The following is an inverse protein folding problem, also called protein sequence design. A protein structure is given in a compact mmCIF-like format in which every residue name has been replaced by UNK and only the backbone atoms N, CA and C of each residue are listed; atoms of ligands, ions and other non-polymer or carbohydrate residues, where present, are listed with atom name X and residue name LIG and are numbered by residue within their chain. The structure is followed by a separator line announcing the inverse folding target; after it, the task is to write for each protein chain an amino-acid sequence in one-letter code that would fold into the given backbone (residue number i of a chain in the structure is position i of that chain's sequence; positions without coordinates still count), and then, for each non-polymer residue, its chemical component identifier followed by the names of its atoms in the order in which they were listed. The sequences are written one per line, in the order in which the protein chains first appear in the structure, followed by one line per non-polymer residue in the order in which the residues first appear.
data_IF_073135621091
#
_entry.id   IF_073135621091
#
_cell.length_a   1.000
_cell.length_b   1.000
_cell.length_c   1.000
_cell.angle_alpha   90.00
_cell.angle_beta   90.00
_cell.angle_gamma   90.00
#
_symmetry.space_group_name_H-M   'P 1'
#
loop_
_entity.id
_entity.type
_entity.pdbx_description
1 polymer ?
#
# COMPACT_ATOMS: atom_id res chain seq x y z
N UNK A 1 -13.39 -12.22 -3.53
CA UNK A 1 -14.88 -10.67 -3.55
C UNK A 1 -15.15 -11.10 -5.13
N UNK A 2 -16.48 -10.65 -5.18
CA UNK A 2 -16.97 -10.65 -6.55
C UNK A 2 -16.75 -9.94 -7.63
N UNK A 3 -15.61 -9.17 -7.38
CA UNK A 3 -15.04 -7.91 -8.07
C UNK A 3 -15.38 -8.37 -9.54
N UNK A 4 -14.85 -9.26 -9.93
CA UNK A 4 -14.98 -9.71 -11.20
C UNK A 4 -15.99 -10.12 -11.81
N UNK A 5 -17.52 -9.91 -11.20
CA UNK A 5 -18.66 -9.96 -12.08
C UNK A 5 -19.17 -8.10 -12.54
N UNK A 6 -18.33 -7.87 -11.83
CA UNK A 6 -18.82 -6.05 -11.96
C UNK A 6 -17.63 -5.18 -12.54
N UNK A 7 -16.30 -5.67 -12.23
CA UNK A 7 -15.52 -5.01 -13.13
C UNK A 7 -14.23 -5.47 -13.64
N UNK A 8 -14.14 -4.84 -15.02
CA UNK A 8 -12.63 -5.31 -15.73
C UNK A 8 -11.63 -5.08 -14.96
N UNK A 9 -10.74 -6.19 -15.43
CA UNK A 9 -9.48 -5.98 -14.94
C UNK A 9 -8.37 -4.64 -15.35
N UNK A 10 -8.32 -4.05 -14.18
CA UNK A 10 -7.46 -2.54 -15.03
C UNK A 10 -6.41 -2.90 -16.33
N UNK A 11 -6.44 -2.16 -16.93
CA UNK A 11 -5.43 -2.01 -18.43
C UNK A 11 -4.79 -0.77 -17.90
N UNK A 12 -4.51 0.10 -16.99
CA UNK A 12 -3.31 1.58 -17.02
C UNK A 12 -2.54 1.25 -16.70
N UNK A 13 -2.12 -0.03 -16.06
CA UNK A 13 -0.90 -0.72 -15.15
C UNK A 13 -0.63 0.45 -13.70
N UNK A 14 0.35 0.11 -13.02
CA UNK A 14 0.31 1.05 -12.11
C UNK A 14 1.04 2.57 -12.17
N UNK A 15 0.82 3.41 -11.95
CA UNK A 15 1.52 4.64 -12.58
C UNK A 15 1.68 5.78 -11.02
N UNK A 16 2.23 6.46 -11.72
CA UNK A 16 3.22 7.42 -10.22
C UNK A 16 3.07 8.71 -10.75
N UNK A 17 2.25 9.82 -10.21
CA UNK A 17 2.37 11.16 -10.33
C UNK A 17 3.20 11.81 -9.44
N UNK A 18 4.08 13.16 -9.92
CA UNK A 18 4.51 14.18 -8.93
C UNK A 18 3.56 14.83 -8.85
N UNK A 19 3.41 15.25 -7.58
CA UNK A 19 2.71 16.38 -7.55
C UNK A 19 3.38 17.78 -6.58
N UNK A 20 4.49 17.30 -6.82
CA UNK A 20 5.91 18.56 -6.61
C UNK A 20 6.47 18.35 -5.73
N UNK A 21 5.74 18.29 -4.07
CA UNK A 21 6.73 18.06 -2.92
C UNK A 21 6.98 16.66 -2.81
N UNK A 22 5.83 15.68 -3.65
CA UNK A 22 6.40 14.06 -3.49
C UNK A 22 5.90 13.43 -4.87
N UNK A 23 6.26 12.26 -4.53
CA UNK A 23 6.13 11.35 -6.03
C UNK A 23 5.20 10.13 -5.19
N UNK A 24 4.02 10.15 -5.79
CA UNK A 24 2.67 9.46 -5.10
C UNK A 24 2.53 8.19 -6.03
N UNK A 25 2.06 6.98 -5.43
CA UNK A 25 1.66 5.80 -6.45
C UNK A 25 0.11 5.58 -5.67
N UNK A 26 -0.42 4.90 -6.82
CA UNK A 26 -1.25 3.96 -6.36
C UNK A 26 -1.64 2.63 -6.63
N UNK A 27 -2.54 2.02 -5.53
CA UNK A 27 -2.09 0.49 -5.70
C UNK A 27 -3.98 0.27 -5.05
N UNK A 28 -4.74 -0.59 -5.32
CA UNK A 28 -6.26 -0.53 -5.04
C UNK A 28 -6.67 -1.85 -4.16
N UNK A 29 -6.76 -1.79 -2.72
CA UNK A 29 -7.09 -2.99 -2.26
C UNK A 29 -6.63 -3.98 -2.51
N UNK A 30 -7.14 -5.26 -3.44
CA UNK A 30 -6.69 -6.54 -3.28
C UNK A 30 -5.03 -6.62 -4.16
N UNK A 31 -4.86 -5.29 -4.85
CA UNK A 31 -3.23 -4.95 -5.08
C UNK A 31 -2.15 -5.51 -4.29
N UNK A 32 -2.53 -5.25 -2.37
CA UNK A 32 -1.50 -5.48 -1.30
C UNK A 32 -0.58 -6.96 -1.37
N UNK A 33 -1.87 -8.00 -2.12
CA UNK A 33 -1.20 -9.29 -1.82
C UNK A 33 -0.13 -9.49 -2.67
N UNK A 34 0.10 -8.95 -3.66
CA UNK A 34 1.05 -8.89 -4.84
C UNK A 34 2.11 -7.91 -4.76
N UNK A 35 2.71 -8.22 -3.85
CA UNK A 35 4.46 -7.46 -4.19
C UNK A 35 4.89 -6.74 -5.03
N UNK A 36 4.64 -7.31 -6.08
CA UNK A 36 4.97 -6.72 -7.36
C UNK A 36 4.19 -5.15 -8.05
N UNK A 37 2.74 -5.07 -7.31
CA UNK A 37 2.46 -3.92 -6.96
C UNK A 37 3.15 -2.75 -6.58
N UNK A 38 3.60 -3.22 -5.09
CA UNK A 38 4.19 -2.08 -4.56
C UNK A 38 5.74 -1.77 -5.05
N UNK A 39 6.68 -3.42 -6.00
CA UNK A 39 7.64 -3.24 -6.22
C UNK A 39 7.31 -2.23 -7.14
N UNK A 40 6.60 -1.90 -8.34
CA UNK A 40 6.50 -1.70 -9.72
C UNK A 40 6.08 -0.11 -9.35
N UNK A 41 5.47 0.43 -8.44
CA UNK A 41 5.38 1.79 -8.11
C UNK A 41 6.72 2.32 -7.47
N UNK A 42 7.44 1.55 -6.74
CA UNK A 42 8.67 2.15 -6.27
C UNK A 42 9.82 2.17 -7.18
N UNK A 43 9.36 1.40 -7.91
CA UNK A 43 10.60 0.91 -9.80
C UNK A 43 10.57 2.56 -10.23
N UNK A 44 8.86 3.09 -10.20
CA UNK A 44 8.71 4.55 -10.91
C UNK A 44 8.55 5.29 -10.14
N UNK A 45 9.26 5.07 -8.83
CA UNK A 45 9.79 6.15 -8.61
C UNK A 45 8.71 6.85 -6.95
N UNK A 46 7.72 6.15 -7.21
CA UNK A 46 6.78 5.93 -5.58
C UNK A 46 7.64 6.69 -4.80
N UNK A 47 7.39 7.56 -4.01
CA UNK A 47 7.94 7.85 -2.43
C UNK A 47 6.82 7.46 -1.52
N UNK A 48 5.30 7.97 -1.75
CA UNK A 48 4.20 7.09 -0.96
C UNK A 48 3.25 6.42 -1.88
N UNK A 49 2.56 5.35 -1.20
CA UNK A 49 1.67 4.81 -1.91
C UNK A 49 0.68 5.23 -1.22
N UNK A 50 -0.64 5.71 -2.29
CA UNK A 50 -1.68 5.82 -1.38
C UNK A 50 -2.65 4.27 -1.81
N UNK A 51 -3.08 3.82 -1.01
CA UNK A 51 -3.83 1.93 -0.86
C UNK A 51 -5.44 2.80 -0.21
N UNK A 52 -6.33 2.83 -1.18
CA UNK A 52 -7.61 2.96 -0.60
C UNK A 52 -8.15 1.52 -0.81
N UNK A 53 -8.54 1.23 0.39
CA UNK A 53 -9.10 -0.41 0.58
C UNK A 53 -10.45 -0.86 1.19
N UNK A 54 -11.10 -1.75 0.41
CA UNK A 54 -12.03 -2.45 1.29
C UNK A 54 -11.67 -3.78 2.21
N UNK A 55 -10.50 -3.97 3.14
CA UNK A 55 -10.36 -5.48 3.57
C UNK A 55 -11.20 -5.71 4.55
N UNK A 56 -10.91 -7.22 4.29
CA UNK A 56 -11.93 -8.12 4.93
C UNK A 56 -11.03 -9.09 5.16
N UNK A 57 -10.36 -9.91 4.49
CA UNK A 57 -8.98 -10.56 4.93
C UNK A 57 -8.09 -9.69 6.11
N UNK A 58 -7.58 -10.48 7.41
CA UNK A 58 -7.09 -9.94 8.04
C UNK A 58 -5.42 -9.68 8.08
N UNK A 59 -4.51 -9.69 7.09
CA UNK A 59 -3.29 -9.75 6.95
C UNK A 59 -2.41 -8.62 6.41
N UNK A 60 -3.92 -7.77 5.64
CA UNK A 60 -3.23 -6.84 4.87
C UNK A 60 -2.54 -5.87 5.91
N UNK A 61 -2.65 -5.81 7.41
CA UNK A 61 -2.10 -4.37 7.85
C UNK A 61 -1.10 -5.37 8.38
N UNK A 62 -0.82 -6.20 8.83
CA UNK A 62 0.50 -6.49 8.96
C UNK A 62 1.61 -6.88 7.38
N UNK A 63 1.05 -7.30 6.38
CA UNK A 63 2.04 -6.93 5.34
C UNK A 63 2.11 -5.66 4.56
N UNK A 64 1.63 -4.62 5.05
CA UNK A 64 2.06 -3.16 4.26
C UNK A 64 3.53 -2.82 4.97
N UNK A 65 3.85 -2.80 6.81
CA UNK A 65 4.86 -2.94 7.24
C UNK A 65 5.66 -3.48 6.20
N UNK A 66 6.03 -4.88 5.63
CA UNK A 66 6.73 -5.78 4.45
C UNK A 66 6.65 -4.92 3.52
N UNK A 67 6.12 -4.70 3.06
CA UNK A 67 5.91 -3.71 1.13
C UNK A 67 6.37 -2.68 1.77
N UNK A 68 6.44 -1.66 2.73
CA UNK A 68 7.30 -0.49 2.93
C UNK A 68 8.27 -0.93 3.22
N UNK A 69 8.90 -1.78 3.81
CA UNK A 69 10.28 -2.17 4.01
C UNK A 69 11.19 -2.20 2.80
N UNK A 70 10.26 -3.67 2.45
CA UNK A 70 11.11 -4.20 1.03
C UNK A 70 11.13 -3.03 -0.81
N UNK A 71 10.48 -1.92 0.00
CA UNK A 71 10.56 -0.96 -0.94
C UNK A 71 11.03 0.57 -0.30
N UNK A 72 11.12 0.60 0.56
CA UNK A 72 11.75 1.87 1.21
C UNK A 72 10.57 2.90 1.09
N UNK A 73 9.46 2.81 0.91
CA UNK A 73 8.63 3.77 0.65
C UNK A 73 7.10 4.21 1.77
N UNK A 74 6.75 5.25 2.03
CA UNK A 74 5.85 5.43 2.85
C UNK A 74 4.44 4.53 2.05
N UNK A 75 3.63 4.08 2.67
CA UNK A 75 2.12 3.72 2.52
C UNK A 75 1.13 4.65 3.08
N UNK A 76 -0.07 4.73 2.95
CA UNK A 76 -1.10 5.38 3.36
C UNK A 76 -2.37 4.01 3.30
N UNK A 77 -2.71 3.47 4.11
CA UNK A 77 -3.73 2.50 3.73
C UNK A 77 -5.05 3.00 3.89
N UNK A 78 -6.08 3.33 3.37
CA UNK A 78 -6.95 4.12 3.79
C UNK A 78 -8.34 2.95 3.60
N UNK A 79 -8.94 2.41 4.67
CA UNK A 79 -9.87 1.08 4.49
C UNK A 79 -10.91 1.74 5.45
N UNK A 80 -12.23 1.11 5.02
CA UNK A 80 -13.15 1.43 5.35
C UNK A 80 -13.61 0.29 6.64
N UNK A 81 -14.51 0.40 7.85
CA UNK A 81 -15.16 0.20 8.85
C UNK A 81 -16.43 -0.41 8.05
N UNK A 82 -17.04 -1.10 9.49
CA UNK A 82 -18.88 -1.82 9.38
C UNK A 82 -19.18 -2.42 8.78
N UNK A 83 -20.39 -3.12 8.47
CA UNK A 83 -21.25 -4.34 8.81
C UNK A 83 -22.12 -3.86 7.22
N UNK A 84 -21.39 -4.77 5.83
CA UNK A 84 -22.68 -4.29 4.72
C UNK A 84 -23.31 -5.93 4.33
N UNK A 85 -24.91 -5.44 4.25
CA UNK A 85 -26.01 -6.51 3.77
C UNK A 85 -25.84 -6.13 1.97
N UNK A 86 -26.09 -7.37 1.40
CA UNK A 86 -25.77 -7.95 0.15
C UNK A 86 -26.63 -9.03 -0.47
N UNK A 87 -28.15 -8.60 0.31
CA UNK A 87 -28.97 -8.55 -0.88
C UNK A 87 -29.29 -10.30 -0.76
N UNK A 88 -29.26 -10.87 0.31
CA UNK A 88 -29.58 -12.17 0.24
C UNK A 88 -28.17 -13.11 0.25
N UNK A 89 -26.75 -13.01 0.26
CA UNK A 89 -25.94 -13.09 0.92
C UNK A 89 -25.06 -12.98 2.28
N UNK A 90 -24.80 -13.49 2.95
CA UNK A 90 -23.58 -13.57 3.89
C UNK A 90 -23.29 -11.93 3.90
N UNK A 91 -23.29 -10.94 5.26
CA UNK A 91 -23.30 -9.77 5.17
C UNK A 91 -21.48 -9.46 5.21
N UNK A 92 -20.80 -8.56 4.92
CA UNK A 92 -19.44 -8.44 4.48
C UNK A 92 -19.18 -7.48 5.76
N UNK A 93 -18.20 -7.96 6.80
CA UNK A 93 -17.53 -7.44 7.83
C UNK A 93 -16.25 -6.85 7.42
N UNK A 94 -15.53 -5.42 7.03
CA UNK A 94 -15.04 -4.78 6.84
C UNK A 94 -13.85 -4.29 8.18
N UNK A 95 -12.34 -4.15 8.41
CA UNK A 95 -11.68 -4.99 9.32
C UNK A 95 -11.16 -3.52 10.06
N UNK A 96 -11.65 -1.99 9.18
CA UNK A 96 -10.96 -1.12 9.65
C UNK A 96 -9.37 -0.93 9.83
N UNK A 97 -8.30 -0.78 10.81
CA UNK A 97 -7.45 -0.69 10.71
C UNK A 97 -6.30 -0.13 9.40
N UNK A 98 -7.22 1.25 9.15
CA UNK A 98 -6.19 2.07 8.25
C UNK A 98 -4.95 2.23 8.80
N UNK A 99 -3.87 2.61 8.32
CA UNK A 99 -2.51 2.72 8.77
C UNK A 99 -1.89 3.41 8.04
N UNK A 100 -1.02 4.47 8.72
CA UNK A 100 0.51 5.24 8.19
C UNK A 100 1.70 4.13 8.74
N UNK A 101 2.55 4.22 7.16
CA UNK A 101 3.68 2.99 7.48
C UNK A 101 4.85 3.89 7.31
N UNK A 102 6.13 4.12 7.30
CA UNK A 102 7.01 4.82 7.00
C UNK A 102 7.98 3.92 6.35
N UNK A 103 9.00 4.13 5.53
CA UNK A 103 10.40 3.02 4.68
C UNK A 103 10.32 2.30 5.44
N UNK A 104 10.77 2.41 6.89
CA UNK A 104 11.66 1.26 6.83
C UNK A 104 10.56 0.09 8.05
N UNK A 105 9.37 0.07 7.66
CA UNK A 105 7.85 -0.31 7.98
C UNK A 105 7.40 -0.27 9.23
N UNK A 106 7.91 0.75 9.73
CA UNK A 106 7.55 1.69 11.54
C UNK A 106 6.14 1.77 10.57
N UNK A 107 5.01 1.73 11.85
CA UNK A 107 3.21 2.18 11.88
C UNK A 107 3.94 3.68 12.85
N UNK A 108 3.40 4.13 11.59
CA UNK A 108 3.43 5.66 12.43
C UNK A 108 1.78 5.65 12.87
N UNK A 109 1.24 5.13 12.49
CA UNK A 109 -0.24 5.36 12.75
C UNK A 109 -0.85 4.37 12.09
N UNK A 110 -2.17 3.55 13.33
CA UNK A 110 -3.14 2.47 12.89
C UNK A 110 -4.39 3.16 13.68
N UNK A 111 -5.28 3.47 12.55
CA UNK A 111 -6.81 3.77 13.04
C UNK A 111 -7.16 2.51 13.55
N UNK A 112 -8.42 2.35 14.78
CA UNK A 112 -9.33 1.59 15.18
C UNK A 112 -9.84 0.74 14.38
N UNK A 113 -10.43 -0.27 14.39
CA UNK A 113 -11.58 -0.90 13.33
C UNK A 113 -12.85 -0.99 13.54
N UNK A 114 -12.98 -0.44 14.61
CA UNK A 114 -14.66 -0.08 14.79
C UNK A 114 -15.35 1.45 14.91
N UNK A 115 -14.04 2.20 14.93
CA UNK A 115 -14.91 3.54 14.81
C UNK A 115 -14.19 4.00 13.58
N UNK A 116 -15.02 5.37 12.89
CA UNK A 116 -14.27 6.28 11.63
C UNK A 116 -13.10 7.05 12.54
N UNK A 117 -12.02 7.13 11.85
CA UNK A 117 -11.39 8.04 12.27
C UNK A 117 -10.04 9.07 11.50
N UNK A 118 -10.20 10.47 11.23
CA UNK A 118 -9.57 11.11 10.77
C UNK A 118 -7.70 11.13 11.15
N UNK A 119 -7.09 10.76 10.52
CA UNK A 119 -5.40 11.06 11.30
C UNK A 119 -4.65 11.06 10.36
N UNK A 120 -3.74 12.56 10.70
CA UNK A 120 -2.69 12.93 9.93
C UNK A 120 -1.52 12.80 10.49
N UNK A 121 -0.74 12.60 9.64
CA UNK A 121 1.27 12.87 10.39
C UNK A 121 1.85 13.02 9.53
N UNK A 122 2.37 14.25 9.88
CA UNK A 122 3.69 14.50 9.34
C UNK A 122 4.70 13.64 8.79
N UNK A 123 5.25 13.88 7.68
CA UNK A 123 6.25 13.06 6.71
C UNK A 123 7.37 13.71 6.15
N UNK A 124 8.28 13.00 6.36
CA UNK A 124 9.74 13.85 5.01
C UNK A 124 9.73 12.75 3.55
N UNK A 125 9.19 12.82 2.71
CA UNK A 125 9.31 11.62 1.66
C UNK A 125 10.79 11.81 1.11
N UNK A 126 11.38 12.65 1.45
CA UNK A 126 13.04 12.56 0.91
C UNK A 126 13.67 11.33 1.77
N UNK A 127 12.96 10.69 2.91
CA UNK A 127 12.92 9.65 3.42
C UNK A 127 13.16 8.31 2.26
N UNK A 128 12.17 8.15 1.59
CA UNK A 128 11.56 7.21 0.39
C UNK A 128 12.74 7.66 -0.22
N UNK A 129 13.21 8.64 -0.64
CA UNK A 129 14.45 8.37 -2.00
C UNK A 129 15.76 7.81 -1.46
N UNK A 130 16.38 7.27 0.05
CA UNK A 130 17.36 6.42 0.09
C UNK A 130 17.26 5.26 0.28
N UNK A 131 17.77 4.21 -1.05
CA UNK A 131 17.32 3.34 -1.17
C UNK A 131 18.89 2.22 -0.84
N UNK A 132 19.72 3.36 -0.17
CA UNK A 132 21.22 2.63 0.77
C UNK A 132 20.08 1.54 1.86
N UNK A 133 21.27 0.93 1.73
CA UNK A 133 20.71 -0.33 3.03
C UNK A 133 21.98 -0.39 4.04
N UNK A 134 23.34 -0.14 3.16
CA UNK A 134 24.57 -0.28 3.71
C UNK A 134 25.02 0.55 2.85
N UNK A 135 27.01 1.14 3.22
CA UNK A 135 27.89 1.23 2.77
C UNK A 135 27.90 0.71 0.91
N UNK A 136 27.43 -0.43 0.76
CA UNK A 136 27.68 -1.85 0.07
C UNK A 136 26.68 -2.35 -0.97
N UNK A 137 25.44 -1.62 -0.27
CA UNK A 137 24.14 -2.47 -0.70
C UNK A 137 23.09 -1.43 -0.92
N UNK A 138 22.55 -1.46 -1.66
CA UNK A 138 21.21 -0.33 -2.90
C UNK A 138 20.20 -1.56 -2.50
N UNK A 139 18.86 -1.06 -2.28
CA UNK A 139 17.77 -2.03 -2.31
C UNK A 139 17.31 -2.03 -3.61
N UNK A 140 17.12 -1.34 -4.58
CA UNK A 140 16.66 -1.50 -5.29
C UNK A 140 17.86 -1.85 -6.47
N UNK A 141 19.02 -1.07 -6.63
CA UNK A 141 20.21 -1.07 -7.74
C UNK A 141 20.46 -2.53 -7.88
N UNK A 142 20.63 -3.31 -6.20
CA UNK A 142 21.30 -4.56 -6.13
C UNK A 142 20.87 -5.73 -6.83
N UNK A 143 19.15 -5.47 -7.32
CA UNK A 143 18.20 -6.21 -7.94
C UNK A 143 19.04 -7.12 -9.04
N UNK A 144 18.80 -8.17 -9.20
CA UNK A 144 19.38 -8.96 -10.37
C UNK A 144 17.82 -9.56 -11.11
N UNK A 145 17.49 -8.57 -12.27
CA UNK A 145 16.54 -8.22 -13.07
C UNK A 145 16.22 -9.57 -13.64
N UNK A 146 17.34 -10.29 -14.43
CA UNK A 146 17.30 -11.19 -14.90
C UNK A 146 17.44 -12.90 -14.29
N UNK A 147 17.38 -12.51 -13.33
CA UNK A 147 16.86 -14.04 -12.56
C UNK A 147 15.17 -14.11 -12.51
N UNK A 148 14.57 -12.84 -12.21
CA UNK A 148 13.24 -12.68 -12.20
C UNK A 148 12.55 -12.26 -13.13
N UNK A 149 11.47 -13.00 -13.93
CA UNK A 149 10.66 -12.90 -14.82
C UNK A 149 9.49 -11.63 -15.09
#
# INVERSE_FOLDING_TARGET
FEEALFFAPGDTGFQVWDIGSAKIGVMICFDWYYPEAARTLALKGAEIICHPSNLVLPDCPDSMPVRCRENRVFAVTSNRIGIEARGGKAPLTFIGNSEIVAPRGAILHRAPRDREELHIVEIDPVEARNKSLTPYNDLLRDRRESLYR
#
